data_IF_801050581925
#
_entry.id   IF_801050581925
#
_cell.length_a   1.000
_cell.length_b   1.000
_cell.length_c   1.000
_cell.angle_alpha   90.00
_cell.angle_beta   90.00
_cell.angle_gamma   90.00
#
_symmetry.space_group_name_H-M   'P 1'
#
loop_
_entity.id
_entity.type
_entity.pdbx_description
1 polymer ?
#
# COMPACT_ATOMS: atom_id res chain seq x y z
N UNK A 1 9.03 -22.57 -3.32
CA UNK A 1 9.37 -20.77 -2.65
C UNK A 1 9.16 -20.11 -3.47
N UNK A 2 8.26 -19.26 -3.54
CA UNK A 2 7.55 -18.95 -4.22
C UNK A 2 8.01 -17.98 -6.06
N UNK A 3 8.23 -18.25 -7.14
CA UNK A 3 9.04 -17.24 -8.37
C UNK A 3 8.95 -15.84 -7.81
N UNK A 4 10.05 -15.46 -7.59
CA UNK A 4 9.84 -14.13 -7.60
C UNK A 4 10.14 -13.60 -8.71
N UNK A 5 9.34 -12.61 -9.56
CA UNK A 5 10.01 -11.61 -10.87
C UNK A 5 9.96 -10.27 -10.43
N UNK A 6 11.43 -9.88 -10.82
CA UNK A 6 11.59 -8.09 -10.96
C UNK A 6 10.71 -7.66 -12.64
N UNK A 7 10.33 -6.50 -12.11
CA UNK A 7 10.02 -5.32 -13.21
C UNK A 7 10.15 -4.18 -12.80
N UNK A 8 11.22 -3.39 -13.82
CA UNK A 8 11.46 -2.47 -13.84
C UNK A 8 11.10 -1.61 -15.07
N UNK A 9 10.61 -2.30 -15.74
CA UNK A 9 9.66 -1.62 -17.45
C UNK A 9 8.51 -2.53 -16.74
N UNK A 10 7.48 -2.07 -17.85
CA UNK A 10 5.49 -2.35 -17.81
C UNK A 10 5.64 -3.88 -17.98
N UNK A 11 4.97 -4.60 -17.05
CA UNK A 11 4.52 -5.96 -17.11
C UNK A 11 4.03 -6.52 -18.13
N UNK A 12 3.61 -7.57 -18.34
CA UNK A 12 2.60 -8.34 -18.93
C UNK A 12 1.37 -8.05 -18.33
N UNK A 13 0.19 -7.20 -19.34
CA UNK A 13 -1.12 -7.29 -19.31
C UNK A 13 -1.71 -8.23 -18.27
N UNK A 14 -1.49 -9.44 -18.38
CA UNK A 14 -2.58 -10.26 -17.26
C UNK A 14 -1.70 -10.71 -15.88
N UNK A 15 -0.50 -9.87 -16.15
CA UNK A 15 -0.21 -9.64 -14.36
C UNK A 15 -0.33 -8.56 -13.80
N UNK A 16 -0.54 -7.32 -14.99
CA UNK A 16 -1.41 -6.04 -14.27
C UNK A 16 -2.23 -6.10 -13.82
N UNK A 17 -3.33 -6.89 -14.69
CA UNK A 17 -4.92 -6.97 -14.43
C UNK A 17 -5.32 -7.80 -12.78
N UNK A 18 -3.97 -9.03 -12.76
CA UNK A 18 -3.87 -9.84 -11.78
C UNK A 18 -4.07 -8.77 -10.53
N UNK A 19 -2.72 -7.93 -10.52
CA UNK A 19 -2.90 -6.77 -9.58
C UNK A 19 -3.72 -6.13 -9.27
N UNK A 20 -3.84 -5.08 -10.18
CA UNK A 20 -5.08 -4.32 -9.88
C UNK A 20 -6.40 -5.30 -9.04
N UNK A 21 -6.62 -6.19 -9.57
CA UNK A 21 -7.56 -7.27 -8.96
C UNK A 21 -7.25 -7.44 -7.48
N UNK A 22 -6.35 -7.60 -7.18
CA UNK A 22 -6.08 -7.93 -5.60
C UNK A 22 -5.68 -6.85 -4.86
N UNK A 23 -5.40 -5.44 -5.39
CA UNK A 23 -6.02 -4.44 -5.10
C UNK A 23 -7.24 -3.41 -4.85
N UNK A 24 -8.23 -4.30 -6.03
CA UNK A 24 -9.69 -4.16 -5.54
C UNK A 24 -10.61 -4.96 -4.03
N UNK A 25 -9.69 -6.39 -4.10
CA UNK A 25 -9.89 -7.54 -3.22
C UNK A 25 -9.57 -7.04 -2.08
N UNK A 26 -8.44 -6.17 -1.78
CA UNK A 26 -7.80 -6.64 -0.34
C UNK A 26 -7.49 -4.98 -0.22
N UNK A 27 -8.50 -4.28 -0.52
CA UNK A 27 -8.08 -2.47 -0.37
C UNK A 27 -8.36 -2.26 1.25
N UNK A 28 -9.17 -2.87 2.21
CA UNK A 28 -8.92 -2.46 3.48
C UNK A 28 -7.73 -3.06 4.29
N UNK A 29 -7.24 -3.94 3.48
CA UNK A 29 -5.92 -4.29 4.06
C UNK A 29 -4.82 -3.27 3.62
N UNK A 30 -4.30 -2.97 2.21
CA UNK A 30 -3.39 -2.21 1.92
C UNK A 30 -3.70 -0.71 1.76
N UNK A 31 -4.81 0.09 1.72
CA UNK A 31 -4.95 1.31 2.23
C UNK A 31 -4.36 2.32 3.54
N UNK A 32 -3.82 3.37 3.29
CA UNK A 32 -3.85 3.93 4.57
C UNK A 32 -5.10 4.12 5.56
N UNK A 33 -6.41 4.31 4.75
CA UNK A 33 -7.34 4.78 4.99
C UNK A 33 -7.97 3.31 5.85
N UNK A 34 -7.88 1.99 5.45
CA UNK A 34 -8.44 0.81 6.21
C UNK A 34 -9.92 0.43 6.20
N UNK A 35 -10.66 1.70 5.13
CA UNK A 35 -12.05 1.48 5.59
C UNK A 35 -12.66 -0.05 4.66
N UNK A 36 -13.72 -0.30 5.93
CA UNK A 36 -14.32 -1.44 5.72
C UNK A 36 -15.59 -1.46 4.23
N UNK A 37 -15.80 -2.64 3.92
CA UNK A 37 -17.00 -2.44 2.54
C UNK A 37 -17.88 -2.29 3.02
N UNK A 38 -18.49 -2.08 4.48
CA UNK A 38 -19.68 -1.76 5.43
C UNK A 38 -20.48 -0.19 4.97
N UNK A 39 -18.99 0.80 5.04
CA UNK A 39 -19.06 2.02 4.24
C UNK A 39 -19.54 2.65 3.10
N UNK A 40 -20.54 3.02 2.73
CA UNK A 40 -20.87 3.91 1.45
C UNK A 40 -19.73 4.45 0.78
N UNK A 41 -18.38 4.77 1.52
CA UNK A 41 -17.46 5.38 0.54
C UNK A 41 -16.37 4.48 0.35
N UNK A 42 -16.70 3.75 0.40
CA UNK A 42 -15.75 2.67 -0.09
C UNK A 42 -15.81 2.35 -1.45
N UNK A 43 -16.58 2.06 -2.22
CA UNK A 43 -16.29 2.03 -3.32
C UNK A 43 -15.17 3.36 -3.87
N UNK A 44 -15.64 4.76 -3.54
CA UNK A 44 -14.58 5.81 -3.96
C UNK A 44 -13.16 5.50 -3.67
N UNK A 45 -13.25 5.10 -2.48
CA UNK A 45 -11.63 4.66 -2.07
C UNK A 45 -11.11 3.69 -3.18
N UNK A 46 -11.83 2.67 -3.04
CA UNK A 46 -11.35 1.31 -4.19
C UNK A 46 -11.23 1.78 -5.29
N UNK A 47 -11.84 3.06 -5.84
CA UNK A 47 -11.31 3.57 -7.35
C UNK A 47 -10.20 3.88 -7.28
N UNK A 48 -10.10 4.72 -6.38
CA UNK A 48 -9.01 5.96 -6.27
C UNK A 48 -7.81 5.08 -5.69
N UNK A 49 -7.68 4.61 -5.31
CA UNK A 49 -6.72 3.13 -4.60
C UNK A 49 -5.56 2.49 -6.03
N UNK A 50 -7.46 1.95 -6.71
CA UNK A 50 -6.86 1.45 -7.41
C UNK A 50 -6.20 1.34 -9.11
N UNK A 51 -6.69 3.24 -9.13
CA UNK A 51 -6.17 4.29 -10.08
C UNK A 51 -4.73 4.53 -9.51
N UNK A 52 -4.28 4.73 -8.43
CA UNK A 52 -3.08 5.31 -7.88
C UNK A 52 -2.44 4.28 -8.18
N UNK A 53 -2.35 2.41 -7.80
CA UNK A 53 -1.97 1.36 -7.98
C UNK A 53 -1.58 1.41 -9.62
N UNK A 54 -2.98 1.72 -10.66
CA UNK A 54 -2.44 2.04 -11.72
C UNK A 54 -1.77 2.80 -12.51
N UNK A 55 -1.60 4.27 -11.98
CA UNK A 55 -0.80 5.13 -12.10
C UNK A 55 0.67 4.84 -11.99
N UNK A 56 1.03 4.06 -10.88
CA UNK A 56 2.46 3.56 -10.78
C UNK A 56 2.75 2.45 -11.23
N UNK A 57 2.33 1.54 -11.56
CA UNK A 57 1.88 0.45 -12.46
C UNK A 57 2.65 0.71 -14.48
N UNK A 58 1.72 2.07 -14.62
CA UNK A 58 2.15 2.92 -15.81
C UNK A 58 3.80 3.35 -15.91
N UNK A 59 3.71 3.97 -14.55
CA UNK A 59 5.37 4.76 -14.26
C UNK A 59 6.44 3.67 -14.52
N UNK A 60 6.27 2.34 -14.55
CA UNK A 60 7.10 1.74 -14.81
C UNK A 60 7.94 1.85 -16.24
N UNK A 61 7.15 2.36 -17.59
CA UNK A 61 7.58 2.75 -18.11
C UNK A 61 8.53 3.97 -18.32
N UNK A 62 8.73 4.51 -17.55
CA UNK A 62 10.00 5.72 -17.20
C UNK A 62 9.37 6.95 -17.67
N UNK A 63 8.17 7.25 -17.80
CA UNK A 63 7.68 8.37 -18.60
C UNK A 63 7.75 9.49 -17.35
N UNK A 64 6.89 8.42 -16.27
CA UNK A 64 6.01 10.17 -15.83
C UNK A 64 7.07 10.71 -14.76
N UNK A 65 8.43 10.53 -14.76
CA UNK A 65 9.30 10.87 -13.69
C UNK A 65 9.83 10.32 -12.02
N UNK A 66 8.69 9.52 -11.93
CA UNK A 66 9.13 8.79 -10.60
C UNK A 66 9.39 7.53 -11.33
N UNK A 67 10.66 6.88 -10.52
CA UNK A 67 11.11 5.43 -10.23
C UNK A 67 10.01 5.21 -9.20
N UNK A 68 9.75 3.33 -9.77
CA UNK A 68 8.54 2.26 -9.60
C UNK A 68 9.66 1.25 -9.50
N UNK A 69 9.54 0.35 -8.95
CA UNK A 69 10.23 -0.77 -9.36
C UNK A 69 8.68 -1.89 -8.56
N UNK A 70 8.92 -2.91 -8.92
CA UNK A 70 7.91 -3.84 -9.02
C UNK A 70 8.57 -5.58 -8.75
N UNK A 71 8.45 -6.42 -7.53
CA UNK A 71 8.12 -7.76 -7.29
C UNK A 71 6.98 -8.38 -7.59
N UNK A 72 6.86 -9.31 -8.44
CA UNK A 72 5.75 -9.75 -8.14
C UNK A 72 5.92 -11.89 -8.18
N UNK A 73 5.65 -12.20 -7.16
CA UNK A 73 5.22 -13.68 -6.36
C UNK A 73 4.25 -14.66 -7.46
N UNK A 74 5.00 -15.56 -8.26
CA UNK A 74 4.38 -16.34 -8.86
C UNK A 74 3.73 -17.56 -8.09
N UNK A 75 2.90 -18.39 -8.64
CA UNK A 75 2.60 -19.61 -7.87
C UNK A 75 3.54 -20.77 -8.64
N UNK A 76 4.09 -21.88 -7.62
CA UNK A 76 5.26 -22.70 -8.06
C UNK A 76 4.67 -23.87 -9.08
N UNK A 77 3.53 -24.03 -9.13
CA UNK A 77 2.83 -25.20 -9.65
C UNK A 77 1.33 -24.81 -11.42
N UNK A 78 1.08 -22.74 -10.58
CA UNK A 78 1.00 -22.51 -12.13
C UNK A 78 2.07 -21.05 -12.56
N UNK A 79 2.34 -20.68 -12.78
CA UNK A 79 3.75 -19.44 -12.88
C UNK A 79 2.91 -18.25 -13.61
N UNK A 80 1.93 -18.82 -14.44
CA UNK A 80 0.78 -17.14 -14.51
C UNK A 80 0.16 -16.68 -13.14
N UNK A 81 -0.41 -17.41 -12.33
CA UNK A 81 -1.06 -17.24 -11.37
C UNK A 81 0.03 -15.87 -10.42
N UNK A 82 -0.15 -14.83 -10.49
CA UNK A 82 0.12 -13.75 -9.59
C UNK A 82 -0.43 -14.10 -7.99
N UNK A 83 0.22 -14.20 -6.95
CA UNK A 83 -0.27 -14.96 -5.78
C UNK A 83 0.50 -13.40 -4.71
N UNK A 84 1.19 -12.77 -5.06
CA UNK A 84 1.77 -11.93 -4.31
C UNK A 84 2.32 -10.56 -5.17
N UNK A 85 2.41 -9.33 -4.82
CA UNK A 85 3.29 -7.98 -5.48
C UNK A 85 3.58 -7.18 -4.25
N UNK A 86 4.66 -6.73 -4.31
CA UNK A 86 5.36 -5.56 -3.60
C UNK A 86 6.26 -4.33 -5.00
N UNK A 87 5.00 -3.27 -4.47
CA UNK A 87 5.19 -2.01 -5.21
C UNK A 87 5.97 -1.42 -4.65
N UNK A 88 7.19 -0.64 -5.20
CA UNK A 88 8.32 0.36 -3.71
C UNK A 88 8.71 1.44 -4.90
N UNK A 89 9.02 2.40 -4.41
CA UNK A 89 10.26 3.39 -5.11
C UNK A 89 11.42 3.59 -4.23
N UNK A 90 12.36 3.55 -4.95
CA UNK A 90 13.65 4.23 -4.81
C UNK A 90 13.78 5.55 -4.14
N UNK A 91 14.06 5.68 -3.49
CA UNK A 91 14.75 7.29 -2.78
C UNK A 91 15.53 7.96 -3.76
N UNK A 92 15.32 8.89 -4.26
CA UNK A 92 15.64 9.98 -4.86
C UNK A 92 17.30 10.92 -4.19
N UNK A 93 18.27 10.57 -4.78
CA UNK A 93 19.20 11.29 -3.80
C UNK A 93 19.68 10.25 -2.79
N UNK A 94 19.20 9.04 -2.81
CA UNK A 94 19.73 7.63 -1.38
C UNK A 94 19.88 6.79 -2.15
N UNK A 95 21.01 6.01 -3.02
CA UNK A 95 20.83 4.64 -3.66
C UNK A 95 20.80 3.57 -2.67
N UNK A 96 20.78 3.78 -1.78
CA UNK A 96 20.48 2.26 -0.85
C UNK A 96 19.33 2.46 -0.31
N UNK A 97 18.38 3.54 -0.44
CA UNK A 97 17.30 3.35 0.19
C UNK A 97 15.82 3.52 -0.80
N UNK A 98 14.82 2.59 -0.19
CA UNK A 98 13.40 2.58 -0.69
C UNK A 98 12.60 2.52 0.01
N UNK A 99 11.45 2.93 -0.41
CA UNK A 99 9.92 3.16 0.23
C UNK A 99 8.90 2.04 -0.10
N UNK A 100 8.25 1.20 0.53
CA UNK A 100 6.99 0.25 -0.11
C UNK A 100 5.67 1.29 0.07
N UNK A 101 5.37 1.24 -1.31
CA UNK A 101 4.01 2.26 -1.33
C UNK A 101 2.71 1.04 -1.16
N UNK A 102 2.85 -0.02 -1.87
CA UNK A 102 1.67 -1.32 -2.08
C UNK A 102 1.99 -2.62 -1.83
N UNK A 103 1.82 -3.85 -0.92
CA UNK A 103 2.06 -4.92 -0.45
C UNK A 103 0.56 -5.57 -0.27
N UNK A 104 0.62 -7.06 -1.65
CA UNK A 104 -0.51 -7.64 -1.10
C UNK A 104 0.09 -9.36 -1.14
N UNK A 105 -0.79 -10.08 -0.33
CA UNK A 105 -0.21 -11.44 -0.33
C UNK A 105 -1.52 -12.11 -0.98
N UNK A 106 -1.99 -13.32 -1.59
CA UNK A 106 -3.25 -13.66 -2.34
C UNK A 106 -3.87 -14.58 -0.99
N UNK A 107 -5.11 -14.34 -0.53
CA UNK A 107 -5.56 -14.78 1.13
C UNK A 107 -5.04 -16.40 1.45
N UNK A 108 -5.03 -17.28 -0.08
CA UNK A 108 -4.25 -18.92 0.30
C UNK A 108 -3.63 -18.90 0.42
N UNK A 109 -2.57 -17.84 0.15
CA UNK A 109 -1.23 -17.97 -0.24
C UNK A 109 0.01 -17.24 1.38
N UNK A 110 -1.53 -16.44 2.29
CA UNK A 110 -0.80 -15.84 3.24
C UNK A 110 -0.43 -16.56 4.06
N UNK A 111 0.77 -16.40 4.78
CA UNK A 111 1.61 -17.39 6.22
C UNK A 111 2.69 -18.09 5.64
N UNK A 112 2.50 -18.10 4.11
CA UNK A 112 3.83 -19.01 3.25
C UNK A 112 4.36 -18.67 3.24
N UNK A 113 5.40 -17.32 3.41
CA UNK A 113 6.33 -16.84 3.28
C UNK A 113 6.45 -15.85 2.40
N UNK A 114 5.46 -15.69 1.28
CA UNK A 114 5.60 -15.01 0.12
C UNK A 114 5.82 -13.71 -0.21
N UNK A 115 5.19 -12.99 1.48
CA UNK A 115 5.32 -11.55 1.77
C UNK A 115 7.15 -11.48 2.58
N UNK A 116 7.87 -12.45 3.27
CA UNK A 116 8.78 -12.57 3.32
C UNK A 116 10.13 -12.65 2.30
N UNK A 117 9.28 -13.65 1.30
CA UNK A 117 10.69 -13.52 0.25
C UNK A 117 10.64 -12.44 -1.04
N UNK A 118 9.27 -11.55 -0.73
CA UNK A 118 9.16 -9.97 -1.73
C UNK A 118 10.36 -9.13 -0.75
N UNK A 119 10.01 -8.57 0.47
CA UNK A 119 10.54 -8.13 0.87
C UNK A 119 12.05 -8.62 1.52
N UNK A 120 12.32 -9.53 1.34
CA UNK A 120 14.24 -10.02 1.44
C UNK A 120 14.69 -9.90 0.14
N UNK A 121 13.95 -9.84 -1.07
CA UNK A 121 14.70 -9.63 -2.80
C UNK A 121 14.84 -8.24 -2.52
N UNK A 122 13.55 -7.52 -2.22
CA UNK A 122 13.86 -5.86 -1.95
C UNK A 122 14.43 -5.39 -1.01
N UNK A 123 14.84 -5.37 0.48
CA UNK A 123 16.02 -5.26 0.87
C UNK A 123 17.54 -5.80 0.57
N UNK A 124 17.52 -6.99 -0.47
CA UNK A 124 18.55 -7.06 -0.86
C UNK A 124 19.31 -6.62 -1.78
N UNK A 125 18.55 -5.34 -2.48
CA UNK A 125 18.27 -4.27 -3.53
C UNK A 125 19.02 -2.92 -2.85
N UNK A 126 18.10 -2.81 -1.68
CA UNK A 126 17.87 -1.48 -1.06
C UNK A 126 17.96 -1.64 0.70
N UNK A 127 19.55 -1.91 0.94
CA UNK A 127 19.55 -2.47 2.79
C UNK A 127 18.55 -1.22 3.34
N UNK A 128 18.39 -0.10 3.16
CA UNK A 128 17.28 1.04 3.52
C UNK A 128 16.26 0.85 3.13
N UNK A 129 15.46 0.02 4.09
CA UNK A 129 13.77 0.16 3.72
C UNK A 129 12.75 0.91 4.39
N UNK A 130 11.98 1.67 3.96
CA UNK A 130 10.66 2.17 4.26
C UNK A 130 9.58 1.72 4.34
N UNK A 131 8.65 1.74 4.94
CA UNK A 131 7.48 1.23 4.80
C UNK A 131 6.55 1.51 6.22
N UNK A 132 4.66 1.99 5.84
CA UNK A 132 4.16 2.32 6.67
C UNK A 132 2.96 1.73 6.78
N UNK A 133 2.24 0.86 8.23
CA UNK A 133 1.85 -0.37 8.11
C UNK A 133 0.74 -0.01 9.30
N UNK A 134 -0.25 -1.19 8.92
CA UNK A 134 -1.10 -0.78 10.55
C UNK A 134 -0.62 -1.20 12.10
N UNK A 135 -1.41 -1.15 12.99
CA UNK A 135 -0.56 -1.71 14.23
C UNK A 135 -0.29 -3.22 14.24
N UNK A 136 -1.41 -3.81 13.92
CA UNK A 136 -1.18 -5.17 13.45
C UNK A 136 -0.44 -5.89 12.88
N UNK A 137 0.59 -5.32 11.86
CA UNK A 137 0.97 -5.61 11.13
C UNK A 137 2.98 -5.20 11.44
N UNK A 138 2.93 -4.76 12.52
CA UNK A 138 3.97 -4.48 13.24
C UNK A 138 4.80 -5.51 13.61
N UNK A 139 4.47 -6.46 14.38
CA UNK A 139 5.45 -7.74 14.54
C UNK A 139 5.80 -8.38 13.58
N UNK A 140 5.23 -8.54 12.46
CA UNK A 140 5.58 -9.04 10.72
C UNK A 140 7.02 -8.30 10.51
N UNK A 141 7.14 -7.29 10.55
CA UNK A 141 7.81 -6.22 9.97
C UNK A 141 9.19 -6.80 10.91
N UNK A 142 9.04 -6.63 12.33
CA UNK A 142 10.20 -6.59 13.25
C UNK A 142 10.74 -8.05 13.41
N UNK A 143 9.80 -9.25 12.65
CA UNK A 143 10.83 -10.45 12.56
C UNK A 143 11.01 -10.08 11.37
N UNK A 144 11.08 -9.12 10.14
CA UNK A 144 12.02 -9.04 8.95
C UNK A 144 13.27 -7.89 9.38
N UNK A 145 13.45 -7.64 10.57
CA UNK A 145 14.01 -6.34 10.62
C UNK A 145 14.19 -5.23 10.75
N UNK A 146 12.73 -4.99 10.28
CA UNK A 146 12.56 -3.43 10.27
C UNK A 146 12.12 -3.16 11.54
N UNK A 147 12.13 -1.76 12.00
CA UNK A 147 12.16 -0.97 13.62
C UNK A 147 10.94 0.34 13.21
N UNK A 148 10.28 -0.03 14.67
CA UNK A 148 9.57 1.78 14.66
C UNK A 148 10.13 2.75 14.62
N UNK A 149 9.92 3.35 13.87
CA UNK A 149 10.74 4.94 13.79
C UNK A 149 9.55 6.23 13.92
N UNK A 150 8.60 5.86 13.68
CA UNK A 150 7.73 7.07 13.60
C UNK A 150 6.38 6.57 13.52
N UNK A 151 5.40 7.82 12.95
CA UNK A 151 4.07 7.48 12.99
C UNK A 151 3.68 8.33 11.23
N UNK A 152 2.62 8.18 10.50
CA UNK A 152 2.21 8.82 9.65
C UNK A 152 0.89 8.26 9.71
N UNK A 153 -0.39 9.60 10.12
CA UNK A 153 -1.12 9.57 9.87
C UNK A 153 -1.80 7.99 11.10
N UNK A 154 -2.88 7.33 10.12
CA UNK A 154 -3.00 5.74 10.62
C UNK A 154 -2.15 4.93 10.80
N UNK A 155 -0.87 4.72 10.67
CA UNK A 155 0.00 4.37 9.89
C UNK A 155 1.35 4.25 11.10
N UNK A 156 1.87 3.39 11.32
CA UNK A 156 3.67 3.06 12.06
C UNK A 156 4.31 3.57 10.98
N UNK A 157 5.27 4.13 11.15
CA UNK A 157 5.99 4.36 10.18
C UNK A 157 7.14 3.41 10.42
N UNK A 158 8.15 2.79 10.12
CA UNK A 158 9.04 0.97 9.88
C UNK A 158 9.78 1.60 9.24
N UNK A 159 11.37 1.14 9.43
CA UNK A 159 12.40 1.25 8.63
C UNK A 159 13.54 0.10 8.99
N UNK A 160 14.59 -0.34 8.05
CA UNK A 160 15.53 -1.09 8.53
C UNK A 160 17.20 -0.73 9.17
N UNK A 161 16.66 0.62 8.99
CA UNK A 161 17.66 1.56 10.02
C UNK A 161 16.94 2.33 10.81
N UNK A 162 17.93 2.62 12.10
CA UNK A 162 16.87 3.63 13.03
C UNK A 162 16.78 4.87 12.72
N UNK A 163 16.64 5.12 11.39
CA UNK A 163 16.61 6.92 11.12
C UNK A 163 15.82 6.63 9.48
N UNK A 164 15.57 7.89 8.85
CA UNK A 164 15.09 7.81 7.78
C UNK A 164 15.78 8.52 6.52
N UNK A 165 15.49 7.97 5.74
CA UNK A 165 15.82 8.48 4.33
C UNK A 165 16.15 9.83 3.89
N UNK A 166 16.47 10.43 3.61
CA UNK A 166 17.12 12.19 3.39
C UNK A 166 16.21 12.58 2.32
N UNK A 167 16.55 11.76 1.67
CA UNK A 167 16.34 11.74 -0.31
C UNK A 167 14.66 12.14 -0.46
N UNK A 168 14.52 12.17 -1.82
CA UNK A 168 13.28 12.76 -2.05
C UNK A 168 12.20 11.25 -2.43
N UNK A 169 11.07 10.86 -2.62
CA UNK A 169 10.46 9.72 -2.36
C UNK A 169 9.19 10.23 -3.74
N UNK A 170 8.90 9.58 -4.53
CA UNK A 170 8.28 10.08 -5.88
C UNK A 170 6.84 9.29 -5.43
N UNK A 171 6.26 9.56 -4.41
CA UNK A 171 4.74 9.31 -4.45
C UNK A 171 4.26 10.21 -5.15
N UNK A 172 2.98 9.28 -5.51
CA UNK A 172 2.32 10.06 -7.02
C UNK A 172 0.85 10.92 -5.64
N UNK A 173 1.11 12.54 -6.48
CA UNK A 173 -0.25 12.98 -5.48
C UNK A 173 -1.38 12.97 -6.23
N UNK A 174 -1.96 12.15 -5.30
CA UNK A 174 -3.62 11.53 -5.36
C UNK A 174 -5.07 12.22 -5.61
N UNK A 175 -3.97 13.62 -5.28
CA UNK A 175 -5.02 15.27 -5.09
C UNK A 175 -6.04 15.05 -6.50
N UNK A 176 -5.25 15.21 -8.01
CA UNK A 176 -6.17 14.69 -8.59
C UNK A 176 -6.97 13.70 -9.19
N UNK A 177 -6.55 12.47 -8.39
CA UNK A 177 -7.70 11.64 -8.67
C UNK A 177 -9.13 10.94 -7.84
N UNK A 178 -9.24 12.05 -6.36
CA UNK A 178 -10.45 12.91 -6.43
C UNK A 178 -11.08 13.52 -6.61
N UNK A 179 -10.74 14.63 -7.65
CA UNK A 179 -10.94 15.54 -8.57
C UNK A 179 -11.69 14.85 -9.77
N UNK A 180 -10.97 13.65 -10.28
CA UNK A 180 -11.20 12.77 -11.50
C UNK A 180 -12.52 12.65 -11.81
N UNK A 181 -13.71 12.86 -12.92
CA UNK A 181 -14.72 12.61 -13.33
C UNK A 181 -15.54 10.80 -13.09
N UNK A 182 -14.31 9.99 -12.70
CA UNK A 182 -14.91 8.54 -12.22
C UNK A 182 -15.25 9.26 -11.01
N UNK A 183 -14.58 9.55 -10.27
CA UNK A 183 -15.14 9.69 -8.65
C UNK A 183 -15.97 10.66 -8.20
N UNK A 184 -16.16 11.75 -9.32
CA UNK A 184 -17.35 12.58 -9.25
C UNK A 184 -18.79 11.73 -9.71
N UNK A 185 -18.73 10.76 -10.19
CA UNK A 185 -19.65 10.12 -11.02
C UNK A 185 -20.26 8.47 -10.29
N UNK A 186 -19.20 7.84 -8.86
CA UNK A 186 -19.43 7.47 -8.69
C UNK A 186 -20.51 7.82 -6.97
N UNK A 187 -19.23 8.99 -6.85
CA UNK A 187 -19.87 9.76 -5.53
C UNK A 187 -21.88 10.51 -6.13
N UNK A 188 -21.66 11.21 -7.43
CA UNK A 188 -23.38 10.66 -7.84
C UNK A 188 -23.94 10.37 -7.68
N UNK A 189 -23.88 8.39 -7.94
CA UNK A 189 -24.48 7.63 -8.17
C UNK A 189 -24.92 7.30 -6.95
N UNK A 190 -23.93 7.37 -5.84
CA UNK A 190 -24.32 6.69 -4.53
C UNK A 190 -25.06 7.75 -3.87
N UNK A 191 -25.18 9.04 -3.87
CA UNK A 191 -25.91 10.15 -3.55
C UNK A 191 -27.44 9.89 -4.32
N UNK A 192 -27.94 9.29 -5.44
CA UNK A 192 -28.92 8.76 -6.15
C UNK A 192 -29.46 7.60 -5.47
N UNK A 193 -28.60 6.56 -4.97
CA UNK A 193 -28.69 5.77 -4.10
C UNK A 193 -29.46 5.74 -2.92
N UNK A 194 -28.20 6.52 -1.88
CA UNK A 194 -28.60 6.81 -0.92
C UNK A 194 -29.48 7.78 -0.46
N UNK A 195 -29.88 8.29 1.19
CA UNK A 195 -30.32 9.59 1.51
C UNK A 195 -29.03 10.35 1.74
N UNK A 196 -28.94 11.92 1.55
CA UNK A 196 -28.34 12.64 2.48
C UNK A 196 -27.57 12.46 3.33
N UNK A 197 -28.72 12.05 4.28
CA UNK A 197 -28.06 11.67 5.80
C UNK A 197 -27.36 10.42 5.93
N UNK A 198 -27.64 9.65 4.80
CA UNK A 198 -27.18 7.95 4.95
C UNK A 198 -25.35 8.50 4.64
N UNK A 199 -25.27 9.46 3.66
CA UNK A 199 -24.05 9.52 2.92
C UNK A 199 -23.27 10.55 4.21
N UNK A 200 -23.83 11.61 4.72
CA UNK A 200 -23.41 12.27 5.89
C UNK A 200 -22.82 10.95 7.13
N UNK A 201 -23.51 10.43 7.21
CA UNK A 201 -23.70 9.38 8.42
C UNK A 201 -22.06 8.58 8.24
N UNK A 202 -21.83 7.91 7.08
CA UNK A 202 -21.20 7.40 6.11
C UNK A 202 -19.38 8.15 6.28
N UNK A 203 -19.34 9.63 5.79
CA UNK A 203 -18.32 10.30 6.34
C UNK A 203 -17.88 10.79 7.76
N UNK A 204 -18.94 10.38 8.36
CA UNK A 204 -18.74 10.90 9.75
C UNK A 204 -17.78 9.43 10.60
N UNK A 205 -18.55 8.32 9.72
CA UNK A 205 -18.29 6.82 10.18
C UNK A 205 -16.52 6.96 9.96
N UNK A 206 -16.26 7.27 8.39
CA UNK A 206 -14.90 6.92 8.19
C UNK A 206 -14.25 8.40 9.12
N UNK A 207 -14.62 9.52 8.96
CA UNK A 207 -13.51 10.17 10.11
C UNK A 207 -13.65 10.01 11.68
N UNK A 208 -14.46 9.36 12.09
CA UNK A 208 -14.24 8.85 13.70
C UNK A 208 -13.43 7.50 13.07
N UNK A 209 -13.44 6.71 12.37
CA UNK A 209 -12.79 5.49 12.22
C UNK A 209 -10.92 6.19 12.31
N UNK A 210 -10.61 7.19 11.20
CA UNK A 210 -9.91 7.66 10.89
C UNK A 210 -9.03 8.29 12.37
N UNK A 211 -9.87 8.72 12.83
CA UNK A 211 -9.59 9.33 14.43
C UNK A 211 -9.15 8.50 15.20
N UNK A 212 -9.80 7.21 15.44
CA UNK A 212 -9.29 6.37 16.54
C UNK A 212 -7.99 5.59 16.23
N UNK A 213 -8.09 5.25 15.03
CA UNK A 213 -6.78 4.69 14.22
C UNK A 213 -5.27 5.32 14.45
N UNK A 214 -5.84 6.66 14.41
CA UNK A 214 -4.68 7.88 14.43
C UNK A 214 -4.12 7.84 15.77
N UNK A 215 -5.02 7.87 16.97
CA UNK A 215 -4.78 8.00 18.14
C UNK A 215 -4.34 6.52 18.87
N UNK A 216 -4.86 5.18 18.62
CA UNK A 216 -4.28 4.43 18.69
C UNK A 216 -3.13 4.21 17.97
N UNK A 217 -2.63 4.55 16.64
CA UNK A 217 -1.07 4.47 16.31
C UNK A 217 -0.42 5.71 16.85
N UNK A 218 -0.75 6.33 17.60
CA UNK A 218 0.03 7.48 18.34
C UNK A 218 0.27 6.71 19.48
N UNK A 219 -0.52 6.41 20.69
CA UNK A 219 -0.04 5.59 21.41
C UNK A 219 0.78 4.12 21.37
N UNK A 220 0.97 3.55 20.92
CA UNK A 220 0.94 2.58 20.49
C UNK A 220 2.82 2.76 20.06
N UNK A 221 3.38 3.83 18.84
CA UNK A 221 4.22 4.32 18.84
C UNK A 221 5.01 4.92 19.80
N UNK A 222 4.43 6.01 20.74
CA UNK A 222 5.05 6.82 21.53
C UNK A 222 5.23 5.37 23.26
N UNK A 223 4.62 4.33 23.06
CA UNK A 223 4.65 3.29 23.69
C UNK A 223 6.17 2.77 23.38
N UNK A 224 6.56 2.60 22.34
CA UNK A 224 7.53 1.56 21.36
C UNK A 224 9.30 2.74 22.03
N UNK A 225 8.65 3.66 21.65
CA UNK A 225 9.01 4.91 21.30
C UNK A 225 10.00 5.11 22.19
N UNK A 226 9.09 5.33 23.57
CA UNK A 226 9.63 5.30 24.71
C UNK A 226 10.85 4.18 26.00
N UNK A 227 10.48 3.62 25.20
CA UNK A 227 11.27 2.03 25.49
C UNK A 227 12.50 1.55 25.33
N UNK A 228 13.06 2.53 24.65
CA UNK A 228 14.91 2.85 24.44
C UNK A 228 15.35 3.84 24.90
#
# INVERSE_FOLDING_TARGET
MPRITHYKTPCPEGVNSQILQMVVDYLTDISAVGLGPSNLLYNVYQYAVGYEVHLYLEALNGEKGTEVELLVATDDDDPEQVIGFLLYLPVQGDWEACSVAYMAVREGYRRQGVARAMIGEMVGRYPHAELACTVGKVPYFEALGFEVIGQRETQVLMSTRHYRSNGLRGFIDTTPIYRSLEVQQIHTYLLQKNSKRAMLDAEKQRDRHLDQTTRHTEEFVRQRLTVH
#
